data_IF_561925169629
#
_entry.id   IF_561925169629
#
_cell.length_a   1.000
_cell.length_b   1.000
_cell.length_c   1.000
_cell.angle_alpha   90.00
_cell.angle_beta   90.00
_cell.angle_gamma   90.00
#
_symmetry.space_group_name_H-M   'P 1'
#
loop_
_entity.id
_entity.type
_entity.pdbx_description
1 polymer ?
#
# COMPACT_ATOMS: atom_id res chain seq x y z
N UNK A 1 19.03 -38.08 -40.34
CA UNK A 1 20.18 -38.29 -41.06
C UNK A 1 19.72 -37.12 -42.16
N UNK A 2 20.51 -35.79 -42.10
CA UNK A 2 21.09 -34.86 -43.40
C UNK A 2 21.88 -34.50 -42.88
N UNK A 3 23.05 -34.66 -43.98
CA UNK A 3 24.74 -34.31 -44.01
C UNK A 3 24.46 -32.93 -43.84
N UNK A 4 25.68 -31.62 -43.41
CA UNK A 4 26.10 -30.61 -43.40
C UNK A 4 27.37 -31.12 -44.52
N UNK A 5 27.31 -30.03 -45.59
CA UNK A 5 28.44 -29.82 -46.30
C UNK A 5 29.27 -28.61 -46.26
N UNK A 6 30.55 -28.91 -45.63
CA UNK A 6 31.60 -27.92 -45.72
C UNK A 6 32.11 -27.99 -46.94
N UNK A 7 32.45 -26.67 -47.72
CA UNK A 7 33.38 -26.58 -48.88
C UNK A 7 35.01 -25.68 -48.33
N UNK A 8 36.18 -25.95 -49.07
CA UNK A 8 37.35 -26.23 -48.67
C UNK A 8 37.41 -24.78 -49.52
N UNK A 9 38.75 -24.12 -48.72
CA UNK A 9 39.63 -23.28 -48.98
C UNK A 9 40.51 -23.63 -50.57
N UNK A 10 40.96 -22.24 -50.98
CA UNK A 10 42.21 -21.74 -51.35
C UNK A 10 42.13 -20.65 -52.85
N UNK A 11 43.16 -20.08 -53.27
CA UNK A 11 44.13 -19.22 -52.60
C UNK A 11 44.37 -18.14 -52.88
N UNK A 12 45.69 -17.30 -51.92
CA UNK A 12 45.85 -16.06 -51.96
C UNK A 12 46.73 -15.28 -53.51
N UNK A 13 46.24 -14.08 -53.81
CA UNK A 13 46.84 -13.31 -54.79
C UNK A 13 47.69 -11.94 -53.47
N UNK A 14 48.76 -11.78 -53.55
CA UNK A 14 49.47 -10.78 -53.47
C UNK A 14 49.66 -9.51 -53.99
N UNK A 15 49.34 -8.27 -53.31
CA UNK A 15 49.33 -6.92 -54.44
C UNK A 15 50.28 -6.23 -53.16
N UNK A 16 51.57 -6.09 -53.82
CA UNK A 16 52.34 -5.20 -52.70
C UNK A 16 51.82 -3.50 -53.63
N UNK A 17 51.62 -2.63 -52.62
CA UNK A 17 51.88 -0.75 -53.06
C UNK A 17 51.99 -0.52 -52.28
N UNK A 18 53.30 0.33 -51.56
CA UNK A 18 53.97 1.67 -51.38
C UNK A 18 53.19 2.66 -50.30
N UNK A 19 53.55 2.25 -49.24
CA UNK A 19 53.39 3.64 -48.12
C UNK A 19 53.46 4.66 -49.04
N UNK A 20 52.93 5.94 -48.27
CA UNK A 20 53.98 7.11 -47.45
C UNK A 20 53.39 7.08 -46.10
N UNK A 21 54.78 7.84 -45.42
CA UNK A 21 54.74 8.18 -43.79
C UNK A 21 54.01 9.39 -43.61
N UNK A 22 53.44 9.54 -42.10
CA UNK A 22 52.75 10.57 -41.54
C UNK A 22 51.41 10.32 -41.66
N UNK A 23 50.66 11.11 -40.60
CA UNK A 23 51.22 11.84 -39.43
C UNK A 23 50.86 10.89 -37.79
N UNK A 24 51.73 11.03 -36.66
CA UNK A 24 51.58 10.53 -35.54
C UNK A 24 50.46 11.24 -34.92
N UNK A 25 49.08 11.48 -34.88
CA UNK A 25 48.10 12.73 -33.91
C UNK A 25 48.05 11.84 -32.62
N UNK A 26 48.81 12.42 -32.06
CA UNK A 26 48.55 12.48 -30.42
C UNK A 26 47.38 12.00 -29.85
N UNK A 27 47.00 10.96 -29.01
CA UNK A 27 45.94 10.52 -28.28
C UNK A 27 45.99 11.30 -26.99
N UNK A 28 44.69 12.13 -26.90
CA UNK A 28 44.00 12.69 -25.97
C UNK A 28 43.85 11.78 -25.07
N UNK A 29 44.16 12.03 -23.58
CA UNK A 29 43.64 11.18 -22.78
C UNK A 29 42.02 11.77 -21.93
N UNK A 30 40.88 11.99 -22.41
CA UNK A 30 40.05 12.50 -21.81
C UNK A 30 38.78 13.00 -22.53
N UNK A 31 37.82 11.84 -22.56
CA UNK A 31 36.54 11.92 -22.40
C UNK A 31 36.08 10.82 -21.48
N UNK A 32 36.28 11.42 -20.47
CA UNK A 32 34.85 10.91 -19.94
C UNK A 32 33.63 11.08 -19.91
N UNK A 33 32.83 9.49 -20.82
CA UNK A 33 31.27 9.30 -20.66
C UNK A 33 30.91 10.21 -19.17
N UNK A 34 30.38 11.19 -19.28
CA UNK A 34 29.84 11.80 -18.58
C UNK A 34 28.31 11.08 -17.88
N UNK A 35 28.30 10.72 -16.69
CA UNK A 35 27.14 9.94 -16.27
C UNK A 35 25.91 10.45 -16.59
N UNK A 36 25.08 9.91 -17.17
CA UNK A 36 23.34 10.83 -17.57
C UNK A 36 22.88 10.56 -15.91
N UNK A 37 22.17 11.85 -15.43
CA UNK A 37 22.09 11.71 -14.18
C UNK A 37 21.32 11.09 -13.75
N UNK A 38 21.46 10.39 -12.74
CA UNK A 38 20.50 9.42 -11.85
C UNK A 38 19.54 10.40 -11.43
N UNK A 39 18.65 10.38 -12.39
CA UNK A 39 17.05 10.31 -11.02
C UNK A 39 16.75 9.70 -10.45
N UNK A 40 18.17 9.26 -9.27
CA UNK A 40 17.66 9.16 -8.09
C UNK A 40 16.66 10.10 -7.21
N UNK A 41 15.55 10.55 -7.48
CA UNK A 41 14.87 11.66 -6.86
C UNK A 41 14.44 10.91 -5.22
N UNK A 42 14.82 9.46 -5.57
CA UNK A 42 14.15 9.12 -3.83
C UNK A 42 12.45 9.07 -4.35
N UNK A 43 11.93 9.65 -5.01
CA UNK A 43 10.68 9.66 -4.76
C UNK A 43 9.89 7.44 -5.36
N UNK A 44 9.07 7.42 -4.90
CA UNK A 44 8.46 6.06 -5.24
C UNK A 44 7.19 6.24 -5.28
N UNK A 45 6.73 5.70 -6.16
CA UNK A 45 4.76 5.96 -6.29
C UNK A 45 4.66 3.60 -6.69
N UNK A 46 3.64 4.04 -5.56
CA UNK A 46 3.55 2.16 -5.35
C UNK A 46 1.56 2.24 -5.56
N UNK A 47 1.47 0.95 -6.49
CA UNK A 47 -0.04 0.59 -6.59
C UNK A 47 0.06 -0.44 -6.34
N UNK A 48 -1.21 -0.58 -5.44
CA UNK A 48 -1.24 -1.95 -5.14
C UNK A 48 -3.23 -2.36 -5.72
N UNK A 49 -3.17 -3.25 -6.50
CA UNK A 49 -4.32 -3.65 -7.14
C UNK A 49 -5.02 -4.80 -7.39
N UNK A 50 -4.18 -5.67 -5.63
CA UNK A 50 -4.97 -7.06 -4.84
C UNK A 50 -5.48 -8.15 -6.17
N UNK A 51 -5.13 -8.26 -7.67
CA UNK A 51 -4.88 -9.55 -7.96
C UNK A 51 -4.57 -10.63 -7.61
N UNK A 52 -5.35 -11.98 -8.00
CA UNK A 52 -5.80 -13.02 -7.39
C UNK A 52 -4.15 -13.69 -6.93
N UNK A 53 -3.09 -13.31 -7.60
CA UNK A 53 -1.52 -13.32 -8.08
C UNK A 53 -0.59 -12.61 -6.98
N UNK A 54 -1.29 -11.45 -6.50
CA UNK A 54 -0.22 -10.47 -6.50
C UNK A 54 -0.53 -10.37 -4.68
N UNK A 55 0.40 -9.82 -4.12
CA UNK A 55 0.96 -9.23 -3.03
C UNK A 55 0.88 -9.94 -1.66
N UNK A 56 2.09 -9.18 -0.76
CA UNK A 56 2.18 -9.79 0.89
C UNK A 56 1.22 -9.33 2.08
N UNK A 57 -0.22 -8.96 1.61
CA UNK A 57 -0.64 -7.84 2.61
C UNK A 57 -0.94 -9.35 3.83
N UNK A 58 -0.79 -8.44 4.97
CA UNK A 58 -1.49 -9.31 6.19
C UNK A 58 -2.35 -8.67 7.09
N UNK A 59 -2.92 -9.12 7.57
CA UNK A 59 -4.30 -8.14 8.86
C UNK A 59 -4.47 -9.00 9.70
N UNK A 60 -5.16 -7.94 10.71
CA UNK A 60 -5.58 -8.09 12.12
C UNK A 60 -6.25 -6.83 12.51
N UNK A 61 -6.50 -6.77 13.62
CA UNK A 61 -7.57 -6.24 14.90
C UNK A 61 -6.90 -5.83 16.00
N UNK A 62 -7.35 -4.76 16.43
CA UNK A 62 -6.94 -4.20 17.83
C UNK A 62 -8.04 -3.89 18.51
N UNK A 63 -8.26 -3.16 19.49
CA UNK A 63 -8.81 -1.97 20.25
C UNK A 63 -9.92 -2.50 20.88
N UNK A 64 -9.87 -3.80 21.44
CA UNK A 64 -11.23 -4.37 22.02
C UNK A 64 -10.14 -5.01 23.56
N UNK A 65 -11.25 -5.50 24.20
CA UNK A 65 -10.71 -6.18 25.98
C UNK A 65 -10.03 -7.22 25.75
N UNK A 66 -8.81 -7.81 26.37
CA UNK A 66 -8.35 -8.55 26.19
C UNK A 66 -9.35 -9.94 27.21
N UNK A 67 -9.83 -9.48 27.72
CA UNK A 67 -11.18 -10.75 28.25
C UNK A 67 -11.95 -11.44 27.61
N UNK A 68 -12.00 -10.50 26.33
CA UNK A 68 -13.14 -10.70 25.26
C UNK A 68 -13.03 -11.79 24.52
N UNK A 69 -13.82 -12.73 24.20
CA UNK A 69 -13.83 -13.42 23.23
C UNK A 69 -13.33 -13.19 21.97
N UNK A 70 -12.50 -13.35 21.46
CA UNK A 70 -11.75 -13.02 19.80
C UNK A 70 -12.73 -13.53 18.79
N UNK A 71 -13.41 -14.62 19.42
CA UNK A 71 -14.16 -15.58 18.38
C UNK A 71 -15.77 -14.47 17.66
N UNK A 72 -15.78 -13.34 18.48
CA UNK A 72 -17.03 -12.27 18.42
C UNK A 72 -16.65 -11.47 17.47
N UNK A 73 -15.48 -11.25 16.96
CA UNK A 73 -14.56 -10.28 16.15
C UNK A 73 -15.08 -10.78 14.70
N UNK A 74 -15.26 -12.33 14.71
CA UNK A 74 -15.18 -12.69 13.27
C UNK A 74 -14.75 -11.85 11.96
N UNK A 75 -13.34 -12.23 12.27
CA UNK A 75 -12.68 -11.36 11.22
C UNK A 75 -12.32 -12.05 10.01
N UNK A 76 -12.20 -11.62 9.14
CA UNK A 76 -11.67 -12.19 7.90
C UNK A 76 -10.88 -11.59 6.65
N UNK A 77 -10.01 -12.33 6.66
CA UNK A 77 -8.87 -11.30 5.46
C UNK A 77 -8.63 -12.42 3.92
N UNK A 78 -9.19 -12.21 2.54
CA UNK A 78 -8.89 -12.84 1.95
C UNK A 78 -9.17 -12.15 0.38
N UNK A 79 -8.51 -12.16 -0.24
CA UNK A 79 -8.33 -11.93 -1.93
C UNK A 79 -9.76 -11.93 -2.25
N UNK A 80 -10.70 -11.34 -3.14
CA UNK A 80 -11.66 -11.49 -3.21
C UNK A 80 -11.96 -10.61 -4.86
N UNK A 81 -12.78 -11.05 -5.76
CA UNK A 81 -13.52 -9.72 -7.10
C UNK A 81 -14.36 -8.47 -5.92
N UNK A 82 -13.95 -7.90 -6.50
CA UNK A 82 -15.01 -6.08 -6.16
C UNK A 82 -16.50 -6.68 -6.44
N UNK A 83 -17.14 -6.32 -5.32
CA UNK A 83 -18.44 -6.92 -5.81
C UNK A 83 -19.78 -6.82 -6.86
N UNK A 84 -20.28 -7.57 -7.11
CA UNK A 84 -21.70 -6.92 -8.51
C UNK A 84 -21.91 -5.92 -7.77
N UNK A 85 -22.34 -5.43 -8.63
CA UNK A 85 -22.90 -3.66 -8.67
C UNK A 85 -22.10 -2.60 -8.47
N UNK A 86 -20.94 -2.96 -8.28
CA UNK A 86 -19.48 -1.87 -8.78
C UNK A 86 -19.28 -1.79 -10.03
N UNK A 87 -19.44 -0.55 -10.70
CA UNK A 87 -18.69 -0.67 -12.50
C UNK A 87 -17.27 -1.63 -12.82
N UNK A 88 -16.88 -1.83 -12.01
CA UNK A 88 -15.65 -2.50 -11.63
C UNK A 88 -15.87 -4.19 -11.56
N UNK A 89 -15.08 -4.53 -12.33
CA UNK A 89 -14.55 -6.65 -11.92
C UNK A 89 -13.26 -6.38 -11.93
N UNK A 90 -12.41 -6.00 -10.65
CA UNK A 90 -10.87 -6.29 -10.08
C UNK A 90 -10.70 -6.88 -9.00
N UNK A 91 -9.44 -7.41 -8.94
CA UNK A 91 -9.38 -8.26 -7.86
C UNK A 91 -9.23 -7.12 -6.61
N UNK A 92 -9.50 -7.63 -5.65
CA UNK A 92 -9.57 -6.62 -4.03
C UNK A 92 -9.13 -7.12 -2.92
N UNK A 93 -8.71 -6.63 -1.62
CA UNK A 93 -8.42 -7.33 -0.37
C UNK A 93 -10.16 -7.14 0.56
N UNK A 94 -10.43 -8.47 0.25
CA UNK A 94 -12.10 -8.41 1.53
C UNK A 94 -11.17 -8.41 3.01
N UNK A 95 -11.93 -7.55 3.90
CA UNK A 95 -11.24 -7.13 4.61
C UNK A 95 -13.07 -7.18 5.19
N UNK A 96 -13.52 -8.38 6.35
CA UNK A 96 -14.37 -8.12 7.33
C UNK A 96 -14.35 -8.25 8.74
N UNK A 97 -14.90 -7.25 9.95
CA UNK A 97 -15.06 -7.71 10.85
C UNK A 97 -16.45 -7.30 11.87
N UNK A 98 -16.77 -7.90 12.81
CA UNK A 98 -17.27 -7.18 13.98
C UNK A 98 -17.03 -6.91 14.84
N UNK A 99 -17.70 -5.31 15.04
CA UNK A 99 -17.35 -4.28 16.23
C UNK A 99 -17.86 -4.57 17.33
N UNK A 100 -17.61 -5.22 18.33
CA UNK A 100 -18.38 -5.42 19.24
C UNK A 100 -17.30 -4.48 21.17
N UNK A 101 -16.83 -3.65 20.92
CA UNK A 101 -16.63 -2.81 21.61
C UNK A 101 -16.37 -1.38 21.43
N UNK A 102 -17.08 -0.83 20.29
CA UNK A 102 -17.49 0.58 20.52
C UNK A 102 -16.15 1.25 19.91
N UNK A 103 -15.21 0.47 19.29
CA UNK A 103 -13.74 1.15 19.27
C UNK A 103 -12.99 0.24 18.62
N UNK A 104 -13.16 -0.94 17.69
CA UNK A 104 -12.70 -1.46 17.00
C UNK A 104 -11.74 -1.51 16.23
N UNK A 105 -10.24 -1.31 16.06
CA UNK A 105 -9.79 -1.18 14.78
C UNK A 105 -9.44 -2.34 13.90
N UNK A 106 -9.34 -2.42 12.66
CA UNK A 106 -9.11 -3.57 11.50
C UNK A 106 -8.47 -2.89 10.61
N UNK A 107 -7.32 -3.77 10.31
CA UNK A 107 -6.17 -3.45 9.39
C UNK A 107 -5.73 -4.42 8.38
N UNK A 108 -5.01 -3.78 7.37
CA UNK A 108 -4.08 -4.78 6.47
C UNK A 108 -2.70 -3.93 6.85
N UNK A 109 -1.69 -4.89 6.57
CA UNK A 109 -0.15 -4.22 6.35
C UNK A 109 0.60 -4.43 5.40
N UNK A 110 1.92 -4.43 5.00
CA UNK A 110 2.54 -4.36 4.14
C UNK A 110 3.91 -4.27 4.60
N UNK A 111 5.19 -4.14 4.23
CA UNK A 111 6.75 -3.78 4.18
C UNK A 111 6.97 -3.75 2.71
N UNK A 112 7.25 -2.01 2.78
CA UNK A 112 7.90 -1.48 1.60
C UNK A 112 9.50 -1.28 1.78
N UNK A 113 10.36 -1.66 0.72
CA UNK A 113 11.86 -1.48 0.78
C UNK A 113 12.62 -1.05 -0.17
N UNK A 114 13.61 -0.77 0.12
CA UNK A 114 14.70 -0.10 -1.29
C UNK A 114 14.36 1.27 -1.14
N UNK A 115 13.66 2.31 -0.31
CA UNK A 115 13.46 3.53 0.08
C UNK A 115 15.06 4.01 0.76
N UNK A 116 15.61 5.42 0.35
CA UNK A 116 16.79 5.84 1.21
C UNK A 116 16.65 5.26 2.37
N UNK A 117 17.85 5.70 3.15
CA UNK A 117 18.12 4.46 4.33
C UNK A 117 18.07 6.41 5.11
N UNK A 118 17.91 6.38 6.33
CA UNK A 118 17.58 7.19 7.51
C UNK A 118 16.90 8.58 6.96
N UNK A 119 16.03 8.68 5.37
CA UNK A 119 15.73 9.65 5.16
C UNK A 119 13.98 10.40 5.52
N UNK A 120 14.09 11.16 5.75
CA UNK A 120 12.68 11.84 5.79
C UNK A 120 11.81 11.63 4.55
N UNK A 121 10.60 11.06 4.90
CA UNK A 121 9.68 11.14 3.47
C UNK A 121 8.21 11.87 4.21
N UNK A 122 7.60 12.62 3.50
CA UNK A 122 6.24 12.82 3.15
C UNK A 122 5.80 11.60 2.17
N UNK A 123 4.86 10.89 3.13
CA UNK A 123 3.44 9.81 2.36
C UNK A 123 2.27 10.34 2.31
N UNK A 124 2.00 10.50 0.81
CA UNK A 124 0.38 10.56 0.50
C UNK A 124 -0.24 9.19 -0.26
N UNK A 125 -1.26 9.13 0.34
CA UNK A 125 -1.99 7.44 -0.17
C UNK A 125 -3.72 8.00 -0.82
N UNK A 126 -4.01 7.08 -1.86
CA UNK A 126 -5.31 7.12 -2.33
C UNK A 126 -5.70 5.89 -2.45
N UNK A 127 -6.57 5.50 -1.59
CA UNK A 127 -7.25 4.31 -1.10
C UNK A 127 -9.09 4.43 -1.86
N UNK A 128 -8.53 3.43 -3.10
CA UNK A 128 -10.40 3.14 -3.48
C UNK A 128 -10.74 1.80 -2.71
N UNK A 129 -11.91 1.81 -2.39
CA UNK A 129 -12.47 0.77 -1.42
C UNK A 129 -14.12 0.10 -2.03
N UNK A 130 -14.39 -0.83 -2.52
CA UNK A 130 -16.09 -1.00 -2.50
C UNK A 130 -16.86 -0.89 -0.96
N UNK A 131 -17.57 0.22 -0.49
CA UNK A 131 -18.32 0.14 0.70
C UNK A 131 -20.08 -0.20 0.13
N UNK A 132 -20.97 -1.03 1.03
CA UNK A 132 -22.09 -0.41 1.29
C UNK A 132 -22.51 0.40 2.33
N UNK A 133 -21.78 0.83 3.09
CA UNK A 133 -22.31 1.54 3.98
C UNK A 133 -23.11 2.97 4.22
N UNK A 134 -23.93 3.17 3.93
CA UNK A 134 -25.22 4.77 4.00
C UNK A 134 -24.81 5.53 4.60
N UNK A 135 -24.71 6.64 3.97
CA UNK A 135 -24.75 8.15 5.04
C UNK A 135 -25.94 8.75 5.67
N UNK A 136 -26.10 9.68 6.55
CA UNK A 136 -27.31 9.63 7.11
C UNK A 136 -28.18 9.15 7.83
N UNK A 137 -27.70 7.35 8.49
CA UNK A 137 -28.63 6.33 8.40
C UNK A 137 -27.52 6.13 10.67
N UNK A 138 -27.89 7.22 10.92
CA UNK A 138 -27.82 6.99 12.56
C UNK A 138 -28.69 5.98 12.84
N UNK A 139 -27.70 5.12 14.08
CA UNK A 139 -28.68 4.18 15.16
C UNK A 139 -28.06 4.35 16.25
N UNK A 140 -28.52 3.85 17.03
CA UNK A 140 -28.50 3.69 18.75
C UNK A 140 -26.63 3.06 18.78
N UNK A 141 -26.23 2.11 17.55
CA UNK A 141 -25.08 1.49 18.10
C UNK A 141 -23.63 2.61 16.93
N UNK A 142 -24.23 3.71 16.45
CA UNK A 142 -23.73 4.36 15.58
C UNK A 142 -24.10 3.98 14.13
N UNK A 143 -23.09 4.57 13.75
CA UNK A 143 -23.83 5.03 12.02
C UNK A 143 -22.50 4.04 11.06
N UNK A 144 -23.37 3.19 10.02
CA UNK A 144 -22.22 1.91 9.46
C UNK A 144 -21.32 2.78 8.55
N UNK A 145 -21.49 4.05 8.32
CA UNK A 145 -20.71 5.13 7.21
C UNK A 145 -19.83 5.93 8.26
N UNK A 146 -20.62 7.12 8.64
CA UNK A 146 -19.89 7.98 9.08
C UNK A 146 -19.03 7.93 10.73
N UNK A 147 -19.44 6.41 11.25
CA UNK A 147 -18.93 6.25 12.53
C UNK A 147 -17.93 5.36 12.28
N UNK A 148 -17.29 4.78 10.90
CA UNK A 148 -16.32 4.32 10.82
C UNK A 148 -15.72 4.90 9.71
N UNK A 149 -14.18 5.22 10.46
CA UNK A 149 -13.06 6.27 10.19
C UNK A 149 -11.95 4.90 9.29
N UNK A 150 -11.97 5.43 8.10
CA UNK A 150 -10.75 5.15 7.12
C UNK A 150 -9.69 5.81 7.69
N UNK A 151 -8.66 4.85 8.11
CA UNK A 151 -7.16 5.33 8.32
C UNK A 151 -5.74 4.60 7.59
N UNK A 152 -5.03 5.48 6.79
CA UNK A 152 -3.73 5.33 6.52
C UNK A 152 -2.49 5.27 7.55
N UNK A 153 -1.39 4.71 7.32
CA UNK A 153 0.02 4.70 8.27
C UNK A 153 1.16 4.11 8.01
N UNK A 154 2.06 4.64 8.50
CA UNK A 154 3.53 3.80 8.23
C UNK A 154 3.83 4.02 9.91
N UNK A 155 4.81 2.72 9.91
CA UNK A 155 5.87 2.68 11.12
C UNK A 155 7.44 1.89 10.72
N UNK A 156 8.19 1.96 11.38
CA UNK A 156 9.08 1.62 11.50
C UNK A 156 8.87 -0.35 11.99
N UNK A 157 8.32 -0.34 12.72
CA UNK A 157 8.12 -1.69 13.24
C UNK A 157 6.73 -2.34 12.56
N UNK A 158 6.22 -3.09 12.72
CA UNK A 158 5.24 -4.32 11.66
C UNK A 158 3.78 -3.78 12.71
N UNK A 159 2.52 -3.29 12.02
CA UNK A 159 1.63 -3.01 13.01
C UNK A 159 0.94 -4.34 13.11
N UNK A 160 1.44 -4.51 14.59
CA UNK A 160 0.31 -6.11 15.39
C UNK A 160 -0.63 -5.42 16.60
N UNK A 161 -1.34 -6.41 16.91
CA UNK A 161 -2.65 -6.01 18.04
C UNK A 161 -1.45 -6.83 19.28
N UNK A 162 -1.37 -5.99 20.20
CA UNK A 162 -0.60 -6.36 21.59
C UNK A 162 -1.34 -5.88 22.28
N UNK A 163 -1.10 -7.11 23.62
CA UNK A 163 -2.04 -6.88 24.86
C UNK A 163 -1.53 -5.55 26.03
N UNK A 164 -2.16 -4.29 26.26
CA UNK A 164 -1.48 -3.35 27.53
C UNK A 164 -1.70 -4.92 28.78
N UNK A 165 -0.76 -4.85 29.40
CA UNK A 165 -1.11 -5.13 30.77
C UNK A 165 -1.70 -4.72 31.93
N UNK A 166 -1.36 -3.22 31.71
CA UNK A 166 -2.14 -2.12 32.30
C UNK A 166 -3.21 -2.37 32.23
N UNK A 167 -3.91 -2.04 31.54
CA UNK A 167 -5.27 -1.65 31.06
C UNK A 167 -6.21 -2.97 30.67
N UNK A 168 -5.57 -4.14 29.96
CA UNK A 168 -6.08 -5.39 30.01
C UNK A 168 -6.99 -4.90 28.88
N UNK A 169 -6.02 -3.89 27.96
CA UNK A 169 -6.68 -4.44 26.52
C UNK A 169 -5.86 -4.45 25.24
N UNK A 170 -6.26 -4.93 24.46
CA UNK A 170 -5.68 -5.13 22.93
C UNK A 170 -5.69 -3.97 22.34
N UNK A 171 -4.48 -3.38 21.99
CA UNK A 171 -4.08 -1.57 21.30
C UNK A 171 -2.83 -2.61 19.95
N UNK A 172 -3.18 -1.57 19.22
CA UNK A 172 -2.15 -1.49 18.16
C UNK A 172 -1.15 -1.22 18.54
N UNK A 173 0.25 -1.47 18.07
CA UNK A 173 1.24 -1.33 18.86
C UNK A 173 2.14 -0.35 18.29
N UNK A 174 1.43 0.95 17.33
CA UNK A 174 1.97 1.94 16.74
C UNK A 174 0.80 3.30 16.74
N UNK A 175 0.84 4.23 17.05
CA UNK A 175 0.00 5.11 17.34
C UNK A 175 -1.45 5.50 16.11
N UNK A 176 -1.91 4.87 16.14
CA UNK A 176 -2.60 5.32 14.98
C UNK A 176 -3.84 6.68 15.29
N UNK A 177 -3.62 7.32 16.43
CA UNK A 177 -4.82 8.28 16.69
C UNK A 177 -6.04 7.06 17.42
N UNK A 178 -7.16 7.83 17.08
CA UNK A 178 -8.49 7.40 17.60
C UNK A 178 -9.69 8.21 16.92
N UNK A 179 -10.38 6.92 16.21
CA UNK A 179 -11.88 7.81 15.84
C UNK A 179 -11.65 8.78 14.48
N UNK A 180 -11.79 9.59 14.67
CA UNK A 180 -11.70 10.26 13.32
C UNK A 180 -10.17 11.49 13.97
N UNK A 181 -9.78 10.79 14.58
CA UNK A 181 -7.94 11.82 14.96
C UNK A 181 -6.92 11.08 14.45
N UNK A 182 -6.37 11.57 14.17
CA UNK A 182 -5.06 10.85 13.31
C UNK A 182 -4.26 11.06 14.12
N UNK A 183 -3.19 9.82 14.49
CA UNK A 183 -1.92 9.54 15.65
C UNK A 183 -0.51 9.91 14.79
N UNK A 184 0.73 9.55 15.42
CA UNK A 184 1.92 9.89 15.27
C UNK A 184 1.79 9.24 14.17
N UNK A 185 1.68 7.57 13.59
CA UNK A 185 2.02 7.23 12.80
C UNK A 185 1.22 6.76 11.90
N UNK A 186 -0.75 7.15 12.12
CA UNK A 186 -1.38 7.12 10.96
C UNK A 186 -2.34 8.94 10.37
N UNK A 187 -2.66 8.79 9.63
CA UNK A 187 -3.91 9.69 8.77
C UNK A 187 -5.06 9.26 8.97
N UNK A 188 -5.83 10.31 9.21
CA UNK A 188 -7.40 9.85 8.55
C UNK A 188 -7.82 10.24 7.83
N UNK A 189 -8.76 9.25 6.98
CA UNK A 189 -8.92 9.88 5.33
C UNK A 189 -10.40 10.14 5.53
N UNK A 190 -11.09 10.58 6.08
CA UNK A 190 -12.20 10.26 6.22
C UNK A 190 -13.34 9.26 6.63
N UNK A 191 -14.42 8.92 6.72
CA UNK A 191 -15.00 8.09 6.75
C UNK A 191 -15.05 6.98 5.74
N UNK A 192 -16.30 5.56 5.73
CA UNK A 192 -16.41 4.94 4.78
C UNK A 192 -18.02 5.08 4.01
N UNK A 193 -18.35 6.09 4.32
CA UNK A 193 -19.63 6.13 3.65
C UNK A 193 -19.69 6.46 2.19
N UNK A 194 -20.58 5.63 1.72
CA UNK A 194 -20.96 6.13 0.29
C UNK A 194 -22.10 7.30 -0.08
N UNK A 195 -22.08 7.41 -0.88
CA UNK A 195 -23.42 8.50 -1.65
C UNK A 195 -24.61 8.54 -1.15
N UNK A 196 -25.46 6.88 -1.25
CA UNK A 196 -26.18 6.52 -0.59
C UNK A 196 -27.05 6.51 0.77
N UNK A 197 -28.22 7.27 0.67
CA UNK A 197 -29.02 7.38 1.90
C UNK A 197 -29.93 6.49 2.30
N UNK A 198 -29.65 5.07 1.74
CA UNK A 198 -30.90 3.81 1.86
C UNK A 198 -30.07 3.29 2.53
N UNK A 199 -30.34 3.56 4.27
CA UNK A 199 -30.33 2.84 5.23
C UNK A 199 -30.16 1.15 5.43
N UNK A 200 -31.02 0.50 4.65
CA UNK A 200 -30.96 -0.55 4.52
C UNK A 200 -30.73 -1.43 3.00
N UNK A 201 -29.96 -2.60 2.85
CA UNK A 201 -29.99 -3.13 1.62
C UNK A 201 -29.27 -2.28 1.00
N UNK A 202 -28.50 -1.65 1.33
CA UNK A 202 -27.28 -0.46 0.68
C UNK A 202 -26.69 -1.01 -0.47
N UNK A 203 -26.71 -1.01 -2.15
CA UNK A 203 -25.64 -1.62 -2.91
C UNK A 203 -24.10 -1.10 -2.71
N UNK A 204 -23.47 -1.81 -2.65
CA UNK A 204 -21.79 -1.62 -2.37
C UNK A 204 -21.52 -0.14 -3.71
N UNK A 205 -21.00 0.40 -3.72
CA UNK A 205 -19.98 1.59 -4.62
C UNK A 205 -19.04 1.80 -3.96
N UNK A 206 -17.68 2.61 -5.32
CA UNK A 206 -16.78 2.62 -4.89
C UNK A 206 -16.63 4.02 -4.61
N UNK A 207 -15.91 4.25 -3.47
CA UNK A 207 -15.21 5.57 -2.36
C UNK A 207 -13.96 5.43 -2.88
N UNK A 208 -13.36 6.62 -3.01
CA UNK A 208 -12.07 6.91 -3.20
C UNK A 208 -11.78 7.94 -1.61
N UNK A 209 -10.81 7.92 -1.16
CA UNK A 209 -10.23 8.81 0.00
C UNK A 209 -8.62 9.29 -0.01
N UNK A 210 -7.77 10.17 0.10
CA UNK A 210 -6.90 10.56 0.36
C UNK A 210 -6.37 11.46 1.31
N UNK A 211 -4.95 11.65 1.47
CA UNK A 211 -4.46 12.69 2.34
C UNK A 211 -3.25 13.52 1.47
N UNK A 212 -3.66 13.56 0.27
CA UNK A 212 -2.72 14.61 -0.50
C UNK A 212 -2.68 15.88 -0.23
N UNK A 213 -3.53 16.07 0.60
CA UNK A 213 -3.47 17.97 1.31
C UNK A 213 -3.30 18.16 2.36
N UNK A 214 -2.59 16.67 2.93
CA UNK A 214 -2.06 16.11 4.92
C UNK A 214 -1.01 14.85 4.96
N UNK A 215 -0.03 15.06 4.25
CA UNK A 215 1.14 13.94 4.30
C UNK A 215 1.36 13.44 5.72
N UNK A 216 1.60 12.12 5.31
CA UNK A 216 1.38 11.18 6.60
C UNK A 216 3.38 11.49 6.34
N UNK A 217 4.61 12.20 7.53
CA UNK A 217 5.85 12.43 8.07
C UNK A 217 6.43 11.15 8.68
N UNK A 218 7.34 10.22 8.03
CA UNK A 218 8.37 9.21 8.83
C UNK A 218 9.64 9.16 8.21
N UNK A 219 10.40 8.88 8.95
CA UNK A 219 11.88 8.51 8.31
C UNK A 219 11.88 7.24 8.49
N UNK A 220 12.50 6.72 7.47
CA UNK A 220 12.68 5.22 7.54
C UNK A 220 13.84 4.58 7.82
N UNK A 221 13.93 3.64 8.31
CA UNK A 221 15.18 2.46 9.10
C UNK A 221 16.43 2.96 8.19
N UNK A 222 17.61 2.34 8.74
CA UNK A 222 18.83 2.59 8.21
C UNK A 222 18.68 1.42 7.24
N UNK A 223 17.92 0.62 7.25
CA UNK A 223 18.11 -0.09 5.59
C UNK A 223 17.16 0.50 4.52
N UNK A 224 16.62 1.57 5.05
CA UNK A 224 15.63 2.05 3.83
C UNK A 224 14.40 1.43 3.48
N UNK A 225 13.55 0.63 4.93
CA UNK A 225 12.34 0.04 5.12
C UNK A 225 11.04 0.99 5.94
N UNK A 226 10.40 0.37 5.79
CA UNK A 226 8.69 0.90 6.30
C UNK A 226 8.12 -0.08 5.77
N UNK A 227 6.69 -0.36 7.03
CA UNK A 227 5.76 -0.68 7.13
C UNK A 227 4.47 0.19 6.44
N UNK A 228 3.72 -0.10 5.66
CA UNK A 228 2.78 0.61 5.53
C UNK A 228 1.15 -0.39 6.33
N UNK A 229 -0.02 0.70 6.89
CA UNK A 229 -1.38 0.00 6.85
C UNK A 229 -2.11 0.89 6.68
N UNK A 230 -3.18 -0.05 6.15
CA UNK A 230 -4.63 0.93 6.11
C UNK A 230 -5.69 -0.05 6.83
N UNK A 231 -6.75 0.79 7.42
CA UNK A 231 -7.51 0.10 8.68
C UNK A 231 -8.76 1.02 8.59
N UNK A 232 -9.78 0.63 9.49
CA UNK A 232 -11.12 1.33 10.01
C UNK A 232 -10.79 1.73 11.48
N UNK A 233 -11.14 2.60 11.80
CA UNK A 233 -11.16 2.97 13.33
C UNK A 233 -12.54 2.58 13.57
N UNK A 234 -14.13 1.52 14.77
CA UNK A 234 -14.42 1.56 13.98
C UNK A 234 -15.25 1.88 15.51
N UNK A 235 -16.23 3.02 16.07
CA UNK A 235 -17.39 3.01 16.76
C UNK A 235 -18.88 2.43 16.68
N UNK A 236 -18.66 2.02 15.22
CA UNK A 236 -20.16 1.58 14.86
C UNK A 236 -20.06 0.33 15.65
N UNK A 237 -20.88 -0.24 16.24
CA UNK A 237 -21.44 -1.46 16.89
C UNK A 237 -22.46 -2.45 15.84
N UNK A 238 -21.25 -3.42 14.78
CA UNK A 238 -21.85 -4.15 13.82
C UNK A 238 -20.92 -4.73 13.37
N UNK A 239 -21.12 -5.46 12.09
CA UNK A 239 -20.50 -6.03 10.93
C UNK A 239 -19.70 -5.03 9.89
N UNK A 240 -18.47 -4.75 9.81
CA UNK A 240 -17.84 -3.96 8.64
C UNK A 240 -17.58 -4.70 7.55
N UNK A 241 -18.11 -4.32 6.31
CA UNK A 241 -17.66 -5.07 5.17
C UNK A 241 -16.70 -4.04 4.11
N UNK A 242 -15.76 -4.77 3.79
CA UNK A 242 -15.22 -3.64 3.01
C UNK A 242 -13.76 -4.07 1.64
N UNK A 243 -14.25 -3.91 0.35
CA UNK A 243 -13.16 -4.46 -0.55
C UNK A 243 -12.84 -3.07 -0.67
N UNK A 244 -11.12 -3.20 -0.36
CA UNK A 244 -9.92 -2.81 -1.04
C UNK A 244 -9.62 -2.79 -2.19
N UNK A 245 -9.82 -2.22 -3.00
CA UNK A 245 -9.64 -2.41 -4.49
C UNK A 245 -7.92 -2.06 -5.47
N UNK A 246 -7.84 -0.70 -4.96
CA UNK A 246 -6.38 -0.17 -4.78
C UNK A 246 -5.99 1.02 -3.41
N UNK A 247 -4.72 0.33 -3.59
CA UNK A 247 -3.69 1.39 -2.68
C UNK A 247 -2.46 2.02 -3.64
N UNK A 248 -2.78 3.04 -3.64
CA UNK A 248 -1.76 4.31 -4.02
C UNK A 248 -1.44 4.97 -3.26
N UNK A 249 0.32 5.17 -3.10
CA UNK A 249 0.95 5.65 -2.31
C UNK A 249 2.57 6.12 -2.81
N UNK A 250 2.16 7.54 -2.76
CA UNK A 250 3.53 8.18 -3.25
C UNK A 250 4.04 8.38 -2.38
N UNK A 251 5.49 8.34 -2.18
CA UNK A 251 6.18 8.51 -0.97
C UNK A 251 7.66 9.65 -1.51
N UNK A 252 7.74 10.48 -1.19
CA UNK A 252 8.49 12.03 -1.99
C UNK A 252 9.47 11.96 -0.23
N UNK A 253 10.91 12.12 -0.88
CA UNK A 253 11.68 12.49 0.27
C UNK A 253 11.49 13.85 0.70
N UNK A 254 11.43 14.52 1.89
CA UNK A 254 11.31 15.31 2.36
C UNK A 254 12.69 16.31 3.39
#
# INVERSE_FOLDING_TARGET
>A
MFRVPRLNSLPLVLVLLGAPLACLDTIEPGEGVEPLPENDSGRRDLTFAFDPDQSNWTGGYSDFAAGQDPQNIHFILRRDTTPVGTDRQSGAMFVSSTNVSDDLFTFITQQVSRLKPNTPYALTFEVELASNAPRRCPSVNGSPGEDVFLKVGASLVQPAAVTDTNTQQVRLNVDKGNQSVGGENAQTLGDIATDSEQCFNTPYRIITRDNVGNPLRITTDANGRLWLFVGTDSEYFGTTELYYDVIHVVLEPS
#
